data_IF_939932019281
#
_entry.id   IF_939932019281
#
_cell.length_a   1.000
_cell.length_b   1.000
_cell.length_c   1.000
_cell.angle_alpha   90.00
_cell.angle_beta   90.00
_cell.angle_gamma   90.00
#
_symmetry.space_group_name_H-M   'P 1'
#
loop_
_entity.id
_entity.type
_entity.pdbx_description
1 polymer ?
#
# COMPACT_ATOMS: atom_id res chain seq x y z
N UNK A 1 3.77 -26.21 3.22
CA UNK A 1 4.21 -27.26 3.14
C UNK A 1 5.12 -27.54 4.19
N UNK A 2 5.28 -28.79 3.96
CA UNK A 2 5.76 -29.44 5.44
C UNK A 2 6.61 -29.87 4.69
N UNK A 3 8.08 -30.06 5.84
CA UNK A 3 9.81 -30.18 5.60
C UNK A 3 9.48 -31.42 6.23
N UNK A 4 10.74 -32.49 5.41
CA UNK A 4 11.22 -33.81 5.73
C UNK A 4 11.20 -34.17 7.44
N UNK A 5 11.31 -32.61 8.59
CA UNK A 5 11.14 -32.39 10.01
C UNK A 5 9.44 -32.51 10.45
N UNK A 6 8.48 -32.96 8.94
CA UNK A 6 7.31 -32.69 9.79
C UNK A 6 6.71 -31.10 10.37
N UNK A 7 7.72 -30.12 9.73
CA UNK A 7 7.48 -29.00 10.30
C UNK A 7 6.90 -28.04 9.33
N UNK A 8 5.44 -27.37 9.19
CA UNK A 8 5.44 -26.54 8.21
C UNK A 8 6.16 -25.41 7.95
N UNK A 9 6.59 -25.39 7.42
CA UNK A 9 7.26 -24.11 6.12
C UNK A 9 6.37 -23.12 5.70
N UNK A 10 6.13 -22.15 5.93
CA UNK A 10 6.00 -21.42 4.52
C UNK A 10 6.77 -21.08 3.49
N UNK A 11 6.81 -21.74 2.53
CA UNK A 11 7.68 -21.52 1.51
C UNK A 11 7.34 -20.27 0.46
N UNK A 12 6.10 -19.94 0.41
CA UNK A 12 5.41 -19.08 -0.08
C UNK A 12 5.76 -17.39 -0.24
N UNK A 13 6.22 -17.00 -1.14
CA UNK A 13 6.96 -15.16 -1.18
C UNK A 13 6.31 -14.51 -0.11
N UNK A 14 5.04 -14.84 -0.33
CA UNK A 14 3.90 -13.86 0.77
C UNK A 14 3.89 -14.07 2.12
N UNK A 15 4.27 -15.60 2.58
CA UNK A 15 4.77 -15.10 3.94
C UNK A 15 6.25 -14.45 4.54
N UNK A 16 6.68 -14.52 3.61
CA UNK A 16 8.14 -14.15 3.92
C UNK A 16 8.12 -12.09 3.41
N UNK A 17 7.80 -12.22 2.90
CA UNK A 17 6.85 -10.36 2.74
C UNK A 17 5.71 -10.07 3.31
N UNK A 18 5.46 -10.90 3.87
CA UNK A 18 4.21 -10.46 4.93
C UNK A 18 5.03 -10.14 6.07
N UNK A 19 6.50 -9.87 6.37
CA UNK A 19 6.86 -10.17 7.70
C UNK A 19 7.99 -8.84 7.70
N UNK A 20 8.18 -7.75 6.29
CA UNK A 20 9.21 -6.97 5.99
C UNK A 20 8.44 -5.75 5.36
N UNK A 21 8.53 -4.77 5.95
CA UNK A 21 7.98 -3.25 5.56
C UNK A 21 8.58 -3.43 4.26
N UNK A 22 7.37 -3.16 3.33
CA UNK A 22 7.20 -3.40 1.81
C UNK A 22 6.55 -2.52 0.95
N UNK A 23 5.92 -0.98 1.49
CA UNK A 23 5.03 -0.27 1.99
C UNK A 23 3.80 -0.83 0.66
N UNK A 24 3.76 -2.32 0.55
CA UNK A 24 2.79 -2.96 -0.93
C UNK A 24 3.83 -3.36 -2.11
N UNK A 25 5.14 -2.90 -2.21
CA UNK A 25 5.67 -3.26 -3.22
C UNK A 25 5.41 -4.43 -3.51
N UNK A 26 4.89 -4.82 -4.68
CA UNK A 26 4.84 -6.49 -5.48
C UNK A 26 5.70 -6.50 -6.25
N UNK A 27 6.15 -7.74 -6.53
CA UNK A 27 7.23 -7.96 -7.27
C UNK A 27 7.92 -7.92 -8.36
N UNK A 28 6.46 -7.85 -9.38
CA UNK A 28 6.49 -7.16 -10.82
C UNK A 28 6.97 -5.54 -10.75
N UNK A 29 8.19 -5.30 -11.09
CA UNK A 29 8.49 -4.09 -11.17
C UNK A 29 7.97 -2.88 -12.26
N UNK A 30 7.93 -1.57 -12.18
CA UNK A 30 7.42 -0.91 -13.55
C UNK A 30 8.66 -1.48 -14.60
N UNK A 31 9.85 -1.58 -14.22
CA UNK A 31 10.22 -1.35 -15.10
C UNK A 31 10.58 -2.64 -15.60
N UNK A 32 10.28 -3.85 -15.53
CA UNK A 32 9.58 -5.26 -15.96
C UNK A 32 8.60 -4.91 -17.30
N UNK A 33 7.54 -4.10 -17.01
CA UNK A 33 6.38 -3.81 -17.48
C UNK A 33 7.22 -2.58 -18.68
N UNK A 34 7.88 -1.71 -18.39
CA UNK A 34 8.48 -0.86 -19.47
C UNK A 34 9.16 -1.64 -20.58
N UNK A 35 10.04 -2.43 -19.82
CA UNK A 35 11.12 -3.68 -20.71
C UNK A 35 10.18 -4.24 -21.53
N UNK A 36 8.62 -4.83 -21.30
CA UNK A 36 7.93 -5.68 -22.17
C UNK A 36 7.52 -4.61 -23.42
N UNK A 37 7.47 -3.22 -23.23
CA UNK A 37 7.15 -2.65 -23.95
C UNK A 37 8.14 -2.26 -25.79
N UNK A 38 9.65 -2.02 -25.04
CA UNK A 38 10.87 -1.99 -25.89
C UNK A 38 10.84 -3.01 -26.78
N UNK A 39 10.72 -4.76 -25.93
CA UNK A 39 10.83 -5.57 -26.27
C UNK A 39 9.95 -6.21 -27.81
N UNK A 40 8.42 -5.75 -27.22
CA UNK A 40 7.65 -5.76 -28.04
C UNK A 40 7.68 -4.77 -29.35
N UNK A 41 8.13 -3.95 -29.35
CA UNK A 41 8.63 -2.49 -30.44
C UNK A 41 9.96 -3.52 -31.48
N UNK A 42 11.06 -3.91 -30.62
CA UNK A 42 12.12 -4.37 -31.07
C UNK A 42 11.75 -5.92 -31.79
N UNK A 43 10.49 -6.85 -31.18
CA UNK A 43 9.52 -7.93 -31.78
C UNK A 43 9.16 -7.66 -33.49
N UNK A 44 8.73 -5.98 -33.45
CA UNK A 44 7.68 -5.81 -34.74
C UNK A 44 8.34 -4.94 -35.69
N UNK A 45 10.08 -5.48 -35.86
CA UNK A 45 11.00 -5.66 -36.88
C UNK A 45 11.49 -3.78 -36.65
N UNK A 46 10.98 -3.18 -36.17
CA UNK A 46 11.76 -2.13 -36.07
C UNK A 46 13.25 -1.86 -35.36
N UNK A 47 14.29 -2.79 -35.87
CA UNK A 47 15.24 -2.88 -35.64
C UNK A 47 16.46 -1.59 -35.77
N UNK A 48 15.84 -0.17 -35.93
CA UNK A 48 16.70 1.02 -36.03
C UNK A 48 16.67 1.46 -35.01
N UNK A 49 18.31 2.03 -34.38
CA UNK A 49 18.29 2.12 -32.80
C UNK A 49 17.67 4.14 -33.30
N UNK A 50 17.60 4.81 -34.24
CA UNK A 50 17.33 5.82 -33.64
C UNK A 50 15.82 5.91 -33.62
N UNK A 51 14.89 4.78 -33.94
CA UNK A 51 13.73 4.69 -33.95
C UNK A 51 13.10 4.57 -32.67
N UNK A 52 14.44 3.36 -32.30
CA UNK A 52 14.39 2.69 -31.00
C UNK A 52 14.14 4.33 -29.92
N UNK A 53 15.15 5.12 -29.70
CA UNK A 53 15.40 5.61 -28.78
C UNK A 53 14.35 6.83 -28.86
N UNK A 54 13.34 7.08 -30.54
CA UNK A 54 12.30 8.04 -30.45
C UNK A 54 11.08 7.58 -29.48
N UNK A 55 10.92 6.37 -29.87
CA UNK A 55 9.73 5.42 -29.18
C UNK A 55 10.15 5.50 -27.65
N UNK A 56 11.74 4.98 -27.29
CA UNK A 56 11.72 5.14 -25.70
C UNK A 56 11.28 6.72 -24.99
N UNK A 57 11.50 7.85 -25.66
CA UNK A 57 11.62 8.96 -25.57
C UNK A 57 9.99 9.46 -25.20
N UNK A 58 8.93 8.67 -26.45
CA UNK A 58 7.46 8.86 -26.27
C UNK A 58 6.95 7.95 -25.47
N UNK A 59 7.69 6.83 -25.08
CA UNK A 59 6.99 6.25 -23.92
C UNK A 59 7.21 6.89 -22.65
N UNK A 60 8.36 7.18 -22.11
CA UNK A 60 8.84 7.97 -21.07
C UNK A 60 8.04 9.35 -21.00
N UNK A 61 7.37 9.93 -21.90
CA UNK A 61 6.60 11.01 -21.91
C UNK A 61 5.43 10.92 -21.38
N UNK A 62 4.50 9.72 -22.05
CA UNK A 62 3.23 9.19 -22.30
C UNK A 62 3.46 8.62 -20.51
N UNK A 63 4.43 7.76 -19.79
CA UNK A 63 4.51 7.41 -18.66
C UNK A 63 4.60 8.02 -17.66
N UNK A 64 5.54 9.30 -17.73
CA UNK A 64 5.19 10.68 -17.27
C UNK A 64 3.82 11.53 -17.29
N UNK A 65 3.13 11.58 -17.76
CA UNK A 65 1.74 12.12 -18.26
C UNK A 65 0.74 11.42 -17.53
N UNK A 66 1.14 10.03 -17.77
CA UNK A 66 -0.16 9.19 -16.67
C UNK A 66 0.13 9.33 -15.16
N UNK A 67 1.66 9.22 -15.00
CA UNK A 67 1.46 9.46 -13.87
C UNK A 67 1.05 10.70 -13.06
N UNK A 68 1.28 12.12 -13.68
CA UNK A 68 0.64 12.95 -13.24
C UNK A 68 -1.17 13.21 -13.41
N UNK A 69 -1.57 12.62 -14.19
CA UNK A 69 -3.04 12.38 -14.35
C UNK A 69 -3.86 11.64 -13.41
N UNK A 70 -2.28 10.37 -12.68
CA UNK A 70 -3.03 9.89 -11.34
C UNK A 70 -2.46 10.30 -10.70
N UNK A 71 -1.88 11.48 -10.15
CA UNK A 71 -1.33 12.00 -8.68
C UNK A 71 -2.54 12.70 -8.74
N UNK A 72 -2.99 13.42 -9.76
CA UNK A 72 -4.15 14.45 -9.76
C UNK A 72 -5.61 13.95 -9.27
N UNK A 73 -5.82 12.78 -10.09
CA UNK A 73 -6.86 11.98 -9.45
C UNK A 73 -6.50 11.11 -7.86
N UNK A 74 -5.75 10.75 -8.04
CA UNK A 74 -5.68 10.68 -6.03
C UNK A 74 -5.76 11.22 -5.04
N UNK A 75 -5.35 12.46 -5.33
CA UNK A 75 -5.43 13.57 -4.96
C UNK A 75 -7.11 14.61 -4.85
N UNK A 76 -7.82 14.10 -5.40
CA UNK A 76 -8.93 14.80 -6.03
C UNK A 76 -10.32 13.74 -5.21
N UNK A 77 -9.52 12.24 -5.42
CA UNK A 77 -10.52 11.21 -4.77
C UNK A 77 -9.86 11.61 -3.07
N UNK A 78 -9.18 11.62 -2.77
CA UNK A 78 -8.37 11.77 -1.14
C UNK A 78 -9.52 12.87 -0.51
N UNK A 79 -9.19 13.94 -1.69
CA UNK A 79 -10.40 14.87 -0.61
C UNK A 79 -11.64 14.59 -0.59
N UNK A 80 -12.11 14.18 -1.66
CA UNK A 80 -14.24 13.76 -1.66
C UNK A 80 -14.07 12.83 -1.25
N UNK A 81 -13.08 11.60 -0.63
CA UNK A 81 -13.65 10.16 0.14
C UNK A 81 -13.55 10.36 1.61
N UNK A 82 -12.18 11.00 1.78
CA UNK A 82 -11.90 11.05 3.57
C UNK A 82 -12.18 12.60 3.94
N UNK A 83 -11.82 13.32 3.02
CA UNK A 83 -12.35 15.25 3.73
C UNK A 83 -13.25 15.26 4.82
N UNK A 84 -12.97 16.01 5.71
CA UNK A 84 -14.21 15.79 6.83
C UNK A 84 -14.53 14.53 8.07
N UNK A 85 -13.38 13.62 7.59
CA UNK A 85 -13.95 12.64 8.57
C UNK A 85 -13.16 12.80 9.80
N UNK A 86 -13.76 12.77 11.13
CA UNK A 86 -13.30 13.37 12.21
C UNK A 86 -11.96 12.51 12.55
N UNK A 87 -12.13 11.28 12.41
CA UNK A 87 -11.50 10.24 12.56
C UNK A 87 -9.93 10.26 11.81
N UNK A 88 -9.65 10.86 11.14
CA UNK A 88 -8.55 10.91 10.14
C UNK A 88 -8.19 11.90 10.24
N UNK A 89 -8.55 13.41 10.83
CA UNK A 89 -8.11 14.85 11.08
C UNK A 89 -8.21 15.18 9.38
N UNK A 90 -6.09 15.56 9.51
CA UNK A 90 -5.67 15.66 8.77
C UNK A 90 -5.15 15.19 7.83
N UNK A 91 -5.11 13.64 8.21
CA UNK A 91 -4.32 12.73 7.53
C UNK A 91 -4.22 12.70 5.93
N UNK A 92 -5.88 13.14 4.99
CA UNK A 92 -6.28 13.25 3.68
C UNK A 92 -5.10 13.93 3.04
N UNK A 93 -4.65 15.14 3.54
CA UNK A 93 -3.84 15.94 3.07
C UNK A 93 -1.87 15.48 3.23
N UNK A 94 -1.94 14.93 4.21
CA UNK A 94 -0.90 14.24 4.15
C UNK A 94 -0.26 12.68 4.13
N UNK A 95 -1.15 12.00 3.53
CA UNK A 95 -0.80 10.04 3.70
C UNK A 95 -1.53 10.05 1.62
N UNK A 96 -0.49 9.37 0.78
CA UNK A 96 -0.84 8.92 0.00
C UNK A 96 -2.36 8.13 -0.04
N UNK A 97 -3.17 7.94 -1.36
CA UNK A 97 -4.70 7.29 -1.28
C UNK A 97 -4.60 6.08 -0.82
N UNK A 98 -3.98 5.01 -1.39
CA UNK A 98 -3.45 3.86 -0.84
C UNK A 98 -3.19 3.87 0.38
N UNK A 99 -2.55 4.35 1.40
CA UNK A 99 -2.87 4.02 2.75
C UNK A 99 -4.38 4.35 3.49
N UNK A 100 -4.86 5.48 2.57
CA UNK A 100 -6.35 5.76 3.35
C UNK A 100 -7.76 4.87 3.05
N UNK A 101 -6.99 4.23 1.84
CA UNK A 101 -7.72 2.89 1.65
C UNK A 101 -7.78 2.28 2.69
N UNK A 102 -6.31 1.45 2.80
CA UNK A 102 -5.87 0.76 3.98
C UNK A 102 -6.87 1.24 5.40
N UNK A 103 -5.92 2.11 5.56
CA UNK A 103 -7.04 2.65 7.12
C UNK A 103 -8.33 2.53 7.23
N UNK A 104 -9.14 2.78 5.85
CA UNK A 104 -10.82 2.57 5.64
C UNK A 104 -11.45 1.03 5.86
N UNK A 105 -10.20 0.60 5.33
CA UNK A 105 -10.85 -1.17 5.44
C UNK A 105 -10.25 -1.99 7.06
N UNK A 106 -9.45 -1.26 7.61
CA UNK A 106 -9.16 -1.65 8.96
C UNK A 106 -10.04 -1.10 9.73
N UNK A 107 -10.35 0.43 9.66
CA UNK A 107 -11.56 0.77 10.30
C UNK A 107 -13.03 0.36 10.34
N UNK A 108 -13.33 -0.27 9.60
CA UNK A 108 -14.45 -1.66 9.44
C UNK A 108 -14.28 -2.33 10.53
N UNK A 109 -12.98 -2.98 10.60
CA UNK A 109 -12.68 -3.96 11.49
C UNK A 109 -12.59 -3.41 12.98
N UNK A 110 -12.45 -2.03 12.99
CA UNK A 110 -11.91 -1.61 14.46
C UNK A 110 -13.92 -1.22 14.80
N UNK A 111 -14.63 -1.16 13.95
CA UNK A 111 -16.12 -0.99 14.42
C UNK A 111 -16.41 -2.36 14.90
N UNK A 112 -16.30 -3.06 13.75
CA UNK A 112 -16.73 -4.75 14.63
C UNK A 112 -16.42 -5.06 15.59
N UNK A 113 -14.85 -5.09 16.18
CA UNK A 113 -14.12 -4.96 17.38
C UNK A 113 -14.66 -4.06 18.63
N UNK A 114 -15.02 -2.62 17.99
CA UNK A 114 -16.35 -1.95 19.13
C UNK A 114 -17.37 -2.33 19.03
N UNK A 115 -18.13 -3.24 18.73
CA UNK A 115 -19.51 -4.28 18.47
C UNK A 115 -19.65 -5.33 19.29
N UNK A 116 -17.93 -5.73 19.44
CA UNK A 116 -18.15 -7.08 20.07
C UNK A 116 -18.18 -7.77 19.10
N UNK A 117 -18.30 -7.41 17.80
CA UNK A 117 -18.18 -8.73 17.13
C UNK A 117 -16.91 -9.57 16.20
N UNK A 118 -15.98 -9.03 17.05
CA UNK A 118 -14.56 -8.98 16.97
C UNK A 118 -13.93 -9.39 18.15
N UNK A 119 -13.30 -10.49 18.53
CA UNK A 119 -12.34 -9.81 20.16
C UNK A 119 -11.20 -9.11 19.55
N UNK A 120 -11.25 -8.03 20.31
CA UNK A 120 -9.98 -7.03 20.46
C UNK A 120 -8.49 -8.08 20.35
N UNK A 121 -8.17 -7.37 19.29
CA UNK A 121 -6.91 -8.26 19.33
C UNK A 121 -5.49 -7.58 20.13
N UNK A 122 -4.60 -8.29 21.08
CA UNK A 122 -3.48 -8.06 21.81
C UNK A 122 -2.38 -7.67 20.79
N UNK A 123 -2.19 -7.05 19.87
CA UNK A 123 -1.47 -6.50 18.89
C UNK A 123 -0.87 -5.32 19.47
N UNK A 124 0.61 -5.16 20.01
CA UNK A 124 1.10 -3.93 20.76
C UNK A 124 2.42 -3.48 19.12
N UNK A 125 2.59 -2.34 19.35
CA UNK A 125 3.38 -1.84 18.68
C UNK A 125 4.95 -2.86 18.35
N UNK A 126 5.19 -3.37 19.99
CA UNK A 126 6.26 -4.10 19.44
C UNK A 126 6.50 -6.01 19.64
N UNK A 127 5.06 -6.08 19.06
CA UNK A 127 4.13 -7.39 19.31
C UNK A 127 3.29 -7.85 17.72
N UNK A 128 2.74 -6.85 17.45
CA UNK A 128 2.15 -7.14 16.22
C UNK A 128 2.51 -7.46 15.08
N UNK A 129 2.42 -8.76 14.33
CA UNK A 129 2.41 -9.71 13.73
C UNK A 129 1.47 -9.26 11.91
N UNK A 130 0.79 -8.85 12.49
CA UNK A 130 -0.58 -7.82 11.17
C UNK A 130 -0.20 -7.61 10.14
N UNK A 131 -0.44 -8.08 8.87
CA UNK A 131 0.36 -7.88 7.66
C UNK A 131 0.32 -6.07 7.69
N UNK A 132 -0.84 -5.51 7.94
CA UNK A 132 -1.00 -3.97 7.86
C UNK A 132 0.04 -3.30 8.84
N UNK A 133 0.41 -3.82 9.82
CA UNK A 133 1.58 -3.29 10.50
C UNK A 133 2.52 -3.59 9.74
N UNK A 134 3.27 -4.47 10.39
CA UNK A 134 4.54 -4.94 9.22
C UNK A 134 4.97 -4.55 7.46
N UNK A 135 3.61 -4.81 7.08
CA UNK A 135 4.24 -4.38 6.03
C UNK A 135 4.24 -2.85 5.10
N UNK A 136 2.99 -2.05 5.93
CA UNK A 136 3.06 -0.86 5.43
C UNK A 136 2.95 0.56 6.54
N UNK A 137 3.75 -0.07 7.97
CA UNK A 137 3.73 0.30 8.83
C UNK A 137 2.42 1.12 9.66
N UNK A 138 1.16 0.60 9.25
CA UNK A 138 -0.30 1.05 9.06
C UNK A 138 -1.08 0.77 10.56
N UNK A 139 -1.60 1.82 11.62
CA UNK A 139 -2.34 0.89 12.37
C UNK A 139 -3.17 -0.33 12.51
N UNK A 140 -3.32 -1.43 13.36
CA UNK A 140 -3.96 -2.22 13.14
C UNK A 140 -5.36 -2.10 14.04
N UNK A 141 -6.33 -2.49 13.59
CA UNK A 141 -7.93 -2.16 13.68
C UNK A 141 -7.55 -2.41 15.49
N UNK A 142 -7.44 -2.86 16.30
CA UNK A 142 -7.61 -2.48 17.94
C UNK A 142 -7.25 -1.04 18.00
N UNK A 143 -5.62 -0.71 17.72
CA UNK A 143 -5.22 0.61 18.10
C UNK A 143 -6.45 1.54 16.94
N UNK A 144 -7.16 1.26 16.19
CA UNK A 144 -7.97 2.41 15.60
C UNK A 144 -8.89 2.15 16.22
N UNK A 145 -9.53 1.35 17.16
CA UNK A 145 -10.66 1.00 18.00
C UNK A 145 -10.18 2.10 19.28
N UNK A 146 -9.20 1.85 19.85
CA UNK A 146 -9.25 2.54 21.20
C UNK A 146 -8.79 3.98 21.16
N UNK A 147 -8.44 4.94 19.26
CA UNK A 147 -8.45 5.84 19.31
C UNK A 147 -10.11 6.46 19.03
N UNK A 148 -10.87 5.51 18.45
CA UNK A 148 -12.16 6.07 18.30
C UNK A 148 -12.98 6.13 19.58
N UNK A 149 -13.20 5.02 20.60
CA UNK A 149 -13.20 4.88 21.95
C UNK A 149 -12.71 6.41 22.52
N UNK A 150 -11.22 6.33 22.84
CA UNK A 150 -10.73 8.01 23.09
C UNK A 150 -11.44 9.39 22.25
N UNK A 151 -12.04 9.07 21.61
CA UNK A 151 -12.56 10.67 20.49
C UNK A 151 -10.96 11.18 19.34
N UNK A 152 -10.08 10.77 19.66
CA UNK A 152 -9.20 11.54 19.01
C UNK A 152 -9.08 11.43 18.03
N UNK A 153 -8.23 12.26 16.65
CA UNK A 153 -8.15 11.64 15.24
C UNK A 153 -6.60 11.07 15.19
N UNK A 154 -6.64 10.50 14.57
CA UNK A 154 -5.09 9.89 14.10
C UNK A 154 -4.52 10.52 13.22
N UNK A 155 -3.42 10.39 14.02
CA UNK A 155 -1.70 11.54 13.23
C UNK A 155 -0.95 10.65 12.71
N UNK A 156 -0.52 11.81 12.00
CA UNK A 156 0.77 11.36 10.98
C UNK A 156 1.73 10.59 11.84
N UNK A 157 1.81 10.72 12.49
CA UNK A 157 2.77 10.12 13.66
C UNK A 157 2.61 8.36 14.08
N UNK A 158 1.04 7.90 13.71
CA UNK A 158 0.32 6.42 13.56
C UNK A 158 1.04 5.91 12.62
N UNK A 159 0.99 6.99 11.83
CA UNK A 159 1.23 5.86 10.33
C UNK A 159 2.67 5.79 9.70
N UNK A 160 3.82 7.20 10.65
CA UNK A 160 5.45 7.15 9.99
C UNK A 160 5.31 6.98 11.31
N UNK A 161 6.41 6.68 12.01
CA UNK A 161 7.47 6.74 13.13
C UNK A 161 8.17 7.48 12.23
N UNK A 162 8.53 8.72 12.92
CA UNK A 162 9.34 9.49 12.42
C UNK A 162 11.10 8.42 12.95
N UNK A 163 12.09 7.83 11.90
CA UNK A 163 13.25 7.32 12.42
C UNK A 163 14.08 8.41 12.38
#
# INVERSE_FOLDING_TARGET
>A
YVDKEEKIVAKWARHKTCKILNFGLRATSSTEATHRKLKVYLGHGMGNVLYLMEAADEMIADSSRALRIEEARQKTSSLQKFNGQKWLGELPLQVAWAALELLAATKTSAIRILQGKIPRGNCSPSTCDCPIYTQYNLPYASRIADYEEAGYPLKKEDIHKSY
#
